data_IF_926514850769
#
_entry.id   IF_926514850769
#
_cell.length_a   1.000
_cell.length_b   1.000
_cell.length_c   1.000
_cell.angle_alpha   90.00
_cell.angle_beta   90.00
_cell.angle_gamma   90.00
#
_symmetry.space_group_name_H-M   'P 1'
#
loop_
_entity.id
_entity.type
_entity.pdbx_description
1 polymer ?
#
# COMPACT_ATOMS: atom_id res chain seq x y z
N UNK A 1 23.22 -8.49 -20.41
CA UNK A 1 21.92 -7.21 -20.31
C UNK A 1 22.04 -7.09 -18.66
N UNK A 2 22.08 -5.91 -17.96
CA UNK A 2 22.43 -5.27 -16.99
C UNK A 2 21.29 -4.60 -16.56
N UNK A 3 20.20 -5.24 -15.76
CA UNK A 3 18.79 -4.97 -15.29
C UNK A 3 18.90 -4.57 -14.03
N UNK A 4 18.82 -2.96 -13.49
CA UNK A 4 18.43 -2.43 -12.17
C UNK A 4 17.04 -3.17 -11.54
N UNK A 5 17.00 -3.93 -10.26
CA UNK A 5 15.65 -4.21 -9.49
C UNK A 5 15.62 -3.92 -8.49
N UNK A 6 14.19 -3.53 -7.94
CA UNK A 6 14.14 -2.75 -6.54
C UNK A 6 14.09 -4.29 -6.08
N UNK A 7 14.56 -4.63 -4.38
CA UNK A 7 14.41 -5.37 -3.94
C UNK A 7 13.86 -4.81 -2.62
N UNK A 8 13.03 -5.94 -1.83
CA UNK A 8 12.84 -5.38 -0.43
C UNK A 8 13.07 -6.21 0.37
N UNK A 9 14.41 -6.18 1.18
CA UNK A 9 14.22 -6.98 2.72
C UNK A 9 13.47 -7.18 3.58
N UNK A 10 12.94 -8.56 3.33
CA UNK A 10 11.89 -9.19 4.16
C UNK A 10 11.97 -9.41 5.75
N UNK A 11 13.41 -9.62 6.23
CA UNK A 11 13.91 -9.94 7.34
C UNK A 11 15.03 -11.28 7.06
N UNK A 12 14.38 -12.10 6.01
CA UNK A 12 15.21 -13.65 5.70
C UNK A 12 15.77 -13.43 4.45
N UNK A 13 14.44 -12.96 3.21
CA UNK A 13 15.22 -12.73 1.83
C UNK A 13 14.81 -11.30 1.10
N UNK A 14 15.42 -11.47 -0.46
CA UNK A 14 15.21 -10.08 -0.80
C UNK A 14 13.83 -10.37 -2.11
N UNK A 15 12.65 -10.05 -1.69
CA UNK A 15 11.87 -10.04 -2.36
C UNK A 15 12.17 -9.03 -3.74
N UNK A 16 11.62 -9.30 -4.71
CA UNK A 16 11.47 -8.35 -5.76
C UNK A 16 10.45 -7.68 -5.93
N UNK A 17 10.39 -6.01 -6.02
CA UNK A 17 9.12 -5.56 -6.41
C UNK A 17 8.04 -5.35 -7.88
N UNK A 18 9.29 -6.12 -8.67
CA UNK A 18 8.34 -6.40 -9.78
C UNK A 18 8.83 -8.28 -10.52
N UNK A 19 7.95 -8.87 -11.26
CA UNK A 19 8.33 -10.03 -11.55
C UNK A 19 9.92 -9.94 -12.48
N UNK A 20 10.57 -11.08 -12.02
CA UNK A 20 11.80 -10.88 -12.78
C UNK A 20 11.93 -12.25 -13.92
N UNK A 21 11.94 -12.09 -14.99
CA UNK A 21 12.35 -13.26 -15.71
C UNK A 21 12.97 -13.50 -16.20
N UNK A 22 13.69 -14.55 -14.81
CA UNK A 22 14.68 -15.78 -14.87
C UNK A 22 13.99 -16.84 -14.62
N UNK A 23 14.91 -17.61 -15.75
CA UNK A 23 14.85 -19.63 -16.21
C UNK A 23 15.30 -19.60 -14.39
N UNK A 24 14.65 -20.65 -13.86
CA UNK A 24 15.40 -21.35 -12.83
C UNK A 24 16.61 -21.79 -12.39
N UNK A 25 17.42 -21.47 -11.59
CA UNK A 25 18.87 -22.12 -11.38
C UNK A 25 19.23 -21.36 -12.34
N UNK A 26 19.15 -19.68 -12.37
CA UNK A 26 20.29 -18.75 -13.11
C UNK A 26 20.90 -18.18 -11.65
N UNK A 27 21.92 -18.40 -11.85
CA UNK A 27 23.17 -18.17 -11.02
C UNK A 27 23.30 -16.49 -11.48
N UNK A 28 22.79 -16.06 -10.25
CA UNK A 28 23.09 -14.00 -10.40
C UNK A 28 23.90 -13.48 -9.58
N UNK A 29 24.54 -12.02 -9.66
CA UNK A 29 26.10 -11.74 -8.72
C UNK A 29 24.49 -10.49 -8.86
N UNK A 30 24.84 -9.98 -7.55
CA UNK A 30 23.82 -8.66 -6.77
C UNK A 30 24.56 -7.61 -5.90
N UNK A 31 24.64 -6.22 -6.38
CA UNK A 31 24.74 -5.35 -5.83
C UNK A 31 24.12 -4.96 -4.90
N UNK A 32 24.22 -4.62 -3.80
CA UNK A 32 23.37 -3.87 -2.93
C UNK A 32 23.49 -2.71 -2.62
N UNK A 33 22.86 -1.65 -2.76
CA UNK A 33 22.35 -0.16 -2.77
C UNK A 33 21.31 -0.26 -2.17
N UNK A 34 21.37 0.83 -1.11
CA UNK A 34 20.25 1.11 -0.20
C UNK A 34 19.85 2.21 -1.27
N UNK A 35 18.50 1.99 -1.39
CA UNK A 35 17.30 2.99 -2.12
C UNK A 35 16.73 3.90 -1.10
N UNK A 36 16.89 4.70 -1.72
CA UNK A 36 16.14 6.01 -0.36
C UNK A 36 14.38 5.24 -0.63
N UNK A 37 14.38 5.40 0.57
CA UNK A 37 12.55 4.82 0.71
C UNK A 37 11.90 5.44 0.28
N UNK A 38 10.89 5.67 -1.14
CA UNK A 38 9.70 6.17 -1.17
C UNK A 38 8.85 5.82 -0.20
N UNK A 39 8.68 6.83 0.91
CA UNK A 39 7.23 6.88 2.15
C UNK A 39 6.36 6.74 1.57
N UNK A 40 6.04 5.60 0.48
CA UNK A 40 4.42 5.68 0.21
C UNK A 40 3.81 5.52 1.59
N UNK A 41 3.07 6.61 1.67
CA UNK A 41 2.70 7.14 2.39
C UNK A 41 2.07 6.43 3.98
N UNK A 42 2.42 5.33 4.64
CA UNK A 42 1.96 4.56 5.43
C UNK A 42 1.17 5.13 6.81
N UNK A 43 1.00 6.43 6.67
CA UNK A 43 0.27 7.21 7.18
C UNK A 43 -0.90 8.31 6.93
N UNK A 44 -1.77 7.42 5.30
CA UNK A 44 -2.63 8.08 4.62
C UNK A 44 -3.97 7.72 5.40
N UNK A 45 -4.18 6.58 5.80
CA UNK A 45 -5.97 6.22 5.48
C UNK A 45 -6.46 7.29 7.00
N UNK A 46 -5.75 7.41 8.03
CA UNK A 46 -6.44 8.21 8.87
C UNK A 46 -6.33 9.46 9.16
N UNK A 47 -4.92 10.08 8.25
CA UNK A 47 -4.73 11.62 7.81
C UNK A 47 -5.57 11.90 6.92
N UNK A 48 -6.09 11.42 5.67
CA UNK A 48 -7.14 11.23 4.72
C UNK A 48 -9.14 11.12 5.50
N UNK A 49 -8.66 10.29 6.06
CA UNK A 49 -9.87 10.04 7.01
C UNK A 49 -10.27 11.25 7.92
N UNK A 50 -9.40 12.19 8.32
CA UNK A 50 -9.59 13.52 9.52
C UNK A 50 -9.49 14.23 8.28
N UNK A 51 -8.78 14.69 6.97
CA UNK A 51 -9.06 15.89 5.93
C UNK A 51 -10.20 15.98 5.36
N UNK A 52 -11.23 14.74 5.42
CA UNK A 52 -12.65 14.55 5.03
C UNK A 52 -13.56 15.41 5.28
N UNK A 53 -12.86 16.15 6.89
CA UNK A 53 -14.03 16.79 7.59
C UNK A 53 -15.26 16.67 7.54
N UNK A 54 -15.81 15.28 7.57
CA UNK A 54 -17.00 15.19 7.47
C UNK A 54 -17.90 15.40 9.12
N UNK A 55 -18.73 16.52 8.67
CA UNK A 55 -19.97 17.14 9.57
C UNK A 55 -21.25 15.50 9.44
N UNK A 56 -21.55 15.43 10.74
CA UNK A 56 -22.59 14.29 10.85
C UNK A 56 -23.06 14.19 12.10
N UNK A 57 -24.38 13.72 12.21
CA UNK A 57 -25.16 13.28 13.58
C UNK A 57 -24.49 12.91 14.36
N UNK A 58 -23.96 13.10 15.77
CA UNK A 58 -23.43 12.02 16.81
C UNK A 58 -23.82 10.74 17.13
N UNK A 59 -24.70 10.40 16.12
CA UNK A 59 -25.76 8.61 16.02
C UNK A 59 -25.47 8.37 15.44
N UNK A 60 -24.16 8.63 13.89
CA UNK A 60 -24.17 8.25 12.43
C UNK A 60 -23.93 6.47 12.89
N UNK A 61 -22.62 6.61 14.03
CA UNK A 61 -22.25 4.99 14.16
C UNK A 61 -23.33 3.71 14.78
N UNK A 62 -24.19 3.98 15.03
CA UNK A 62 -24.91 3.77 16.01
C UNK A 62 -26.45 3.38 15.27
N UNK A 63 -26.84 4.47 14.21
CA UNK A 63 -27.57 3.75 13.34
C UNK A 63 -27.08 3.78 11.72
N UNK A 64 -26.09 2.98 11.75
CA UNK A 64 -25.74 2.96 10.44
C UNK A 64 -26.60 2.31 9.37
N UNK A 65 -27.66 1.24 9.76
CA UNK A 65 -28.32 1.14 8.91
C UNK A 65 -28.92 2.00 8.14
N UNK A 66 -29.94 2.81 8.87
CA UNK A 66 -30.81 3.40 8.57
C UNK A 66 -30.52 4.61 7.22
N UNK A 67 -29.00 5.19 8.12
CA UNK A 67 -28.59 6.29 6.99
C UNK A 67 -27.73 5.55 5.57
N UNK A 68 -27.61 4.08 5.32
CA UNK A 68 -27.13 3.61 4.31
C UNK A 68 -28.21 3.58 3.18
N UNK A 69 -29.40 3.33 3.81
CA UNK A 69 -30.85 2.76 2.92
C UNK A 69 -31.27 4.51 3.06
N UNK A 70 -31.20 5.13 3.44
CA UNK A 70 -31.51 6.54 2.61
C UNK A 70 -30.76 7.41 1.21
N UNK A 71 -29.73 6.00 1.91
CA UNK A 71 -28.51 7.01 0.19
C UNK A 71 -29.19 6.18 -0.89
N UNK A 72 -30.04 5.12 -0.62
CA UNK A 72 -30.32 4.28 -2.43
C UNK A 72 -31.55 4.88 -3.22
N UNK A 73 -32.24 6.15 -3.16
CA UNK A 73 -33.18 6.62 -3.02
C UNK A 73 -32.88 8.03 -4.04
N UNK A 74 -31.77 8.26 -4.43
CA UNK A 74 -31.74 9.41 -4.67
C UNK A 74 -30.74 8.90 -6.40
#
# INVERSE_FOLDING_TARGET
MTKTIYLTFDGKVFRPEEPVELEPDTRVRAIIETAERVRGGRGAFLETARSLNLDGPPDWSSRLEEYQERRSDR
#
